data_IF_895761259047
#
_entry.id   IF_895761259047
#
_cell.length_a   1.000
_cell.length_b   1.000
_cell.length_c   1.000
_cell.angle_alpha   90.00
_cell.angle_beta   90.00
_cell.angle_gamma   90.00
#
_symmetry.space_group_name_H-M   'P 1'
#
loop_
_entity.id
_entity.type
_entity.pdbx_description
1 polymer ?
#
# COMPACT_ATOMS: atom_id res chain seq x y z
N UNK A 1 -14.31 -1.19 -12.76
CA UNK A 1 -14.00 -0.19 -11.84
C UNK A 1 -12.95 -0.92 -11.45
N UNK A 2 -11.59 -0.75 -11.21
CA UNK A 2 -10.73 -1.37 -10.46
C UNK A 2 -10.25 -0.71 -9.67
N UNK A 3 -10.95 -0.63 -7.92
CA UNK A 3 -10.52 0.26 -6.87
C UNK A 3 -9.41 0.17 -6.59
N UNK A 4 -8.89 1.38 -6.58
CA UNK A 4 -7.42 1.85 -6.26
C UNK A 4 -7.10 1.00 -4.59
N UNK A 5 -6.26 0.65 -4.33
CA UNK A 5 -5.68 0.27 -2.89
C UNK A 5 -4.76 0.94 -2.02
N UNK A 6 -5.37 2.43 -2.49
CA UNK A 6 -5.50 3.28 -1.76
C UNK A 6 -6.65 4.29 -1.33
N UNK A 7 -6.30 5.37 -0.72
CA UNK A 7 -7.63 6.42 0.03
C UNK A 7 -6.48 7.92 -0.24
N UNK A 8 -7.32 8.90 -0.99
CA UNK A 8 -6.02 10.04 -1.46
C UNK A 8 -6.76 11.32 -0.80
N UNK A 9 -6.10 11.95 0.21
CA UNK A 9 -6.24 13.05 1.19
C UNK A 9 -6.79 14.08 0.51
N UNK A 10 -8.20 14.73 0.43
CA UNK A 10 -8.54 15.99 0.69
C UNK A 10 -8.10 16.90 1.25
N UNK A 11 -7.72 17.76 0.71
CA UNK A 11 -6.94 19.17 1.03
C UNK A 11 -6.53 19.50 0.06
N UNK A 12 -6.02 21.40 0.57
CA UNK A 12 -5.36 21.82 -0.62
C UNK A 12 -4.22 21.95 -0.98
N UNK A 13 -3.50 20.79 -1.76
CA UNK A 13 -1.99 20.32 -1.74
C UNK A 13 -1.76 21.34 -3.16
N UNK A 14 -0.36 21.45 -3.02
CA UNK A 14 0.02 22.29 -4.30
C UNK A 14 0.26 20.95 -5.28
N UNK A 15 -0.12 21.68 -6.96
CA UNK A 15 -0.26 20.85 -8.04
C UNK A 15 0.72 19.60 -8.51
N UNK A 16 2.23 19.52 -7.53
CA UNK A 16 3.22 19.11 -7.20
C UNK A 16 3.18 18.14 -6.69
N UNK A 17 2.44 18.33 -5.16
CA UNK A 17 2.50 17.44 -4.25
C UNK A 17 1.03 16.02 -4.17
N UNK A 18 1.25 14.97 -3.97
CA UNK A 18 0.84 13.82 -4.25
C UNK A 18 0.72 13.17 -2.90
N UNK A 19 0.06 12.81 -2.58
CA UNK A 19 -0.17 11.80 -1.39
C UNK A 19 -1.42 10.86 -1.17
N UNK A 20 -1.20 9.52 -0.65
CA UNK A 20 -2.08 8.50 -0.54
C UNK A 20 -1.88 7.77 1.09
N UNK A 21 -2.79 7.32 2.01
CA UNK A 21 -2.77 6.42 2.02
C UNK A 21 -3.32 5.11 1.98
N UNK A 22 -2.60 3.86 2.19
CA UNK A 22 -3.26 2.17 1.81
C UNK A 22 -3.89 1.67 2.81
N UNK A 23 -4.79 0.92 1.77
CA UNK A 23 -5.62 -0.15 2.92
C UNK A 23 -5.28 -1.50 3.14
N UNK A 24 -5.16 -2.44 3.96
CA UNK A 24 -5.43 -3.57 4.29
C UNK A 24 -5.53 -4.52 2.84
N UNK A 25 -6.56 -4.22 1.51
CA UNK A 25 -6.17 -4.88 0.31
C UNK A 25 -5.41 -4.86 -0.98
N UNK A 26 -5.21 -5.81 -1.38
CA UNK A 26 -4.13 -5.99 -2.67
C UNK A 26 -3.06 -6.45 -2.34
N UNK A 27 -2.78 -6.41 -1.25
CA UNK A 27 -1.28 -7.13 -1.06
C UNK A 27 -1.01 -8.94 -1.20
N UNK A 28 -0.26 -9.29 -0.57
CA UNK A 28 -0.31 -10.92 -0.63
C UNK A 28 0.15 -11.68 0.61
N UNK A 29 0.17 -11.05 1.60
CA UNK A 29 -0.06 -11.33 3.14
C UNK A 29 -0.82 -12.11 3.37
N UNK A 30 -0.75 -13.29 4.21
CA UNK A 30 -1.77 -14.12 4.97
C UNK A 30 -2.25 -13.19 6.33
N UNK A 31 -3.42 -14.31 6.66
CA UNK A 31 -3.31 -14.23 8.45
C UNK A 31 -2.28 -14.34 8.92
N UNK A 32 -2.53 -13.28 10.20
CA UNK A 32 -3.27 -12.06 10.51
C UNK A 32 -2.89 -10.84 9.91
N UNK A 33 -2.00 -10.80 8.78
CA UNK A 33 -1.28 -9.79 8.46
C UNK A 33 -2.26 -9.24 6.62
N UNK A 34 -2.64 -10.20 6.54
CA UNK A 34 -3.70 -9.91 5.34
C UNK A 34 -4.12 -8.98 4.73
N UNK A 35 -3.92 -7.98 4.23
CA UNK A 35 -3.48 -8.78 2.41
C UNK A 35 -2.20 -7.84 2.56
N UNK A 36 -2.17 -6.61 2.27
CA UNK A 36 -1.11 -5.34 2.45
C UNK A 36 -0.23 -4.87 3.34
N UNK A 37 0.31 -6.11 4.04
CA UNK A 37 0.85 -5.90 5.15
C UNK A 37 2.17 -4.80 4.45
N UNK A 38 2.84 -3.33 4.79
CA UNK A 38 3.76 -2.75 4.64
C UNK A 38 5.10 -2.99 5.64
N UNK A 39 4.67 -3.28 6.96
CA UNK A 39 5.77 -3.26 8.42
C UNK A 39 6.59 -4.71 8.50
N UNK A 40 7.81 -4.78 8.28
CA UNK A 40 8.94 -5.41 8.48
C UNK A 40 9.18 -6.14 9.56
N UNK A 41 8.72 -5.08 10.57
CA UNK A 41 8.72 -5.91 12.32
C UNK A 41 7.85 -6.43 12.86
N UNK A 42 6.67 -7.07 12.56
CA UNK A 42 5.64 -7.35 12.91
C UNK A 42 4.88 -8.58 12.63
N UNK A 43 6.46 -9.71 12.00
CA UNK A 43 6.41 -10.94 12.31
C UNK A 43 5.59 -11.60 11.02
N UNK A 44 5.50 -10.96 10.28
CA UNK A 44 4.91 -11.58 8.85
C UNK A 44 6.39 -11.95 8.16
N UNK A 45 5.53 -12.76 6.62
CA UNK A 45 6.66 -13.38 5.94
C UNK A 45 7.41 -12.21 5.36
N UNK A 46 8.88 -12.10 5.07
CA UNK A 46 9.39 -10.85 4.66
C UNK A 46 9.63 -11.04 3.40
N UNK A 47 9.03 -11.82 2.52
CA UNK A 47 8.75 -12.07 1.20
C UNK A 47 7.26 -11.13 0.69
N UNK A 48 6.53 -11.67 1.80
CA UNK A 48 5.24 -11.12 1.57
C UNK A 48 5.31 -9.62 1.52
N UNK A 49 6.05 -9.16 2.73
CA UNK A 49 6.12 -7.38 2.76
C UNK A 49 7.12 -6.70 1.61
N UNK A 50 8.27 -7.61 1.03
CA UNK A 50 8.77 -6.51 -0.06
C UNK A 50 8.17 -6.86 -1.13
N UNK A 51 7.05 -8.07 -1.18
CA UNK A 51 5.86 -7.69 -2.85
C UNK A 51 5.05 -6.75 -2.28
N UNK A 52 4.45 -6.88 -1.31
CA UNK A 52 3.67 -5.70 -0.68
C UNK A 52 4.23 -4.00 -0.93
N UNK A 53 5.61 -3.87 -1.02
CA UNK A 53 6.18 -3.05 -1.09
C UNK A 53 6.06 -2.48 -2.42
N UNK A 54 6.44 -3.55 -3.61
CA UNK A 54 7.23 -3.63 -4.73
C UNK A 54 5.71 -3.05 -5.25
N UNK A 55 4.55 -3.49 -5.09
CA UNK A 55 3.16 -3.48 -5.85
C UNK A 55 2.56 -1.97 -5.14
N UNK A 56 3.11 -1.04 -4.14
CA UNK A 56 2.73 -0.03 -3.87
C UNK A 56 3.46 0.85 -4.88
N UNK A 57 5.22 1.14 -4.87
CA UNK A 57 5.62 1.47 -5.81
C UNK A 57 4.92 1.50 -7.07
N UNK A 58 4.90 0.31 -7.63
CA UNK A 58 4.61 0.23 -8.80
C UNK A 58 2.51 0.99 -9.58
N UNK A 59 2.09 0.88 -8.11
CA UNK A 59 0.69 1.02 -8.59
C UNK A 59 0.82 3.10 -8.42
N UNK A 60 1.70 2.89 -7.52
CA UNK A 60 1.72 4.50 -6.75
C UNK A 60 3.10 5.16 -7.80
N UNK A 61 2.95 4.77 -9.16
CA UNK A 61 3.94 5.51 -10.18
C UNK A 61 3.18 6.70 -10.01
N UNK A 62 3.34 8.23 -9.29
CA UNK A 62 3.40 8.97 -9.42
C UNK A 62 4.74 9.50 -9.74
#
# INVERSE_FOLDING_TARGET
MTKTPWIEPVWPAPPNVHALSTIRRGGVSQSPWASLNLGDHVSDDFRHVTENRRRLKHLASL
#
